data_IF_705141059118
#
_entry.id   IF_705141059118
#
_cell.length_a   1.000
_cell.length_b   1.000
_cell.length_c   1.000
_cell.angle_alpha   90.00
_cell.angle_beta   90.00
_cell.angle_gamma   90.00
#
_symmetry.space_group_name_H-M   'P 1'
#
loop_
_entity.id
_entity.type
_entity.pdbx_description
1 polymer ?
#
# COMPACT_ATOMS: atom_id res chain seq x y z
N UNK A 1 -25.94 33.53 11.18
CA UNK A 1 -25.54 32.27 10.11
C UNK A 1 -24.57 31.67 11.04
N UNK A 2 -25.04 30.45 11.46
CA UNK A 2 -24.32 29.27 12.08
C UNK A 2 -23.24 28.56 11.24
N UNK A 3 -21.72 29.16 11.29
CA UNK A 3 -20.88 27.77 10.79
C UNK A 3 -21.00 26.81 11.72
N UNK A 4 -21.26 26.17 11.07
CA UNK A 4 -21.34 24.35 11.12
C UNK A 4 -20.13 23.80 11.06
N UNK A 5 -19.31 23.99 12.09
CA UNK A 5 -17.87 23.54 11.91
C UNK A 5 -18.33 21.89 11.55
N UNK A 6 -17.99 21.21 10.36
CA UNK A 6 -17.71 19.78 10.27
C UNK A 6 -16.43 19.93 11.20
N UNK A 7 -16.61 19.11 12.20
CA UNK A 7 -15.41 18.55 13.08
C UNK A 7 -15.35 17.32 12.46
N UNK A 8 -14.54 17.49 11.16
CA UNK A 8 -14.00 15.71 10.66
C UNK A 8 -13.35 15.39 11.98
N UNK A 9 -13.35 14.81 12.38
CA UNK A 9 -12.46 13.68 13.43
C UNK A 9 -11.27 12.58 12.81
N UNK A 10 -10.12 13.41 12.22
CA UNK A 10 -9.49 12.83 11.70
C UNK A 10 -8.55 11.38 12.11
N UNK A 11 -9.03 11.20 13.43
CA UNK A 11 -8.83 9.95 14.14
C UNK A 11 -9.80 8.23 13.57
N UNK A 12 -10.39 8.76 13.16
CA UNK A 12 -11.24 7.62 12.17
C UNK A 12 -11.18 7.64 11.05
N UNK A 13 -10.00 8.36 10.34
CA UNK A 13 -9.97 7.60 8.96
C UNK A 13 -8.93 6.56 8.57
N UNK A 14 -9.08 5.75 7.72
CA UNK A 14 -7.86 5.22 7.24
C UNK A 14 -6.84 5.90 6.33
N UNK A 15 -5.76 4.93 6.87
CA UNK A 15 -4.38 6.24 6.43
C UNK A 15 -4.12 5.49 5.16
N UNK A 16 -4.80 5.17 4.97
CA UNK A 16 -4.11 3.94 3.42
C UNK A 16 -5.32 4.50 2.25
N UNK A 17 -6.37 4.76 2.98
CA UNK A 17 -7.82 5.32 1.62
C UNK A 17 -9.15 5.79 2.59
N UNK A 18 -8.99 7.29 1.93
CA UNK A 18 -10.09 7.75 2.63
C UNK A 18 -11.53 7.08 2.62
N UNK A 19 -11.94 6.45 1.26
CA UNK A 19 -13.01 6.57 1.86
C UNK A 19 -13.18 4.82 2.29
N UNK A 20 -12.01 4.09 2.72
CA UNK A 20 -12.41 3.04 3.64
C UNK A 20 -12.59 2.93 4.95
N UNK A 21 -13.89 2.28 5.47
CA UNK A 21 -13.67 1.95 6.99
C UNK A 21 -12.44 1.79 7.60
N UNK A 22 -12.42 2.45 8.78
CA UNK A 22 -11.39 2.49 9.50
C UNK A 22 -11.61 1.08 10.11
N UNK A 23 -10.83 0.10 9.98
CA UNK A 23 -10.74 -0.86 10.91
C UNK A 23 -9.76 -0.92 12.10
N UNK A 24 -9.61 -1.44 13.13
CA UNK A 24 -8.62 -2.32 14.30
C UNK A 24 -7.95 -3.08 13.22
N UNK A 25 -6.84 -2.71 13.41
CA UNK A 25 -5.47 -3.55 12.50
C UNK A 25 -4.89 -2.56 11.41
N UNK A 26 -5.41 -1.60 10.66
CA UNK A 26 -5.33 -0.96 9.51
C UNK A 26 -4.14 0.21 10.50
N UNK A 27 -4.14 0.62 11.49
CA UNK A 27 -2.87 2.15 12.16
C UNK A 27 -1.71 1.20 12.41
N UNK A 28 -1.50 -0.28 12.01
CA UNK A 28 0.03 -0.75 12.69
C UNK A 28 1.00 -1.47 11.75
N UNK A 29 1.18 -0.85 10.44
CA UNK A 29 2.03 -1.22 9.73
C UNK A 29 3.16 -0.21 9.94
N UNK A 30 3.16 0.41 10.87
CA UNK A 30 4.29 1.00 11.43
C UNK A 30 4.92 1.45 13.27
N UNK A 31 4.10 0.37 13.84
CA UNK A 31 4.85 0.03 14.97
C UNK A 31 5.63 -1.32 15.74
N UNK A 32 6.60 -0.92 15.13
CA UNK A 32 7.85 -2.12 16.15
C UNK A 32 7.23 -2.61 17.78
N UNK A 33 6.52 -3.92 18.38
CA UNK A 33 6.89 -4.22 19.51
C UNK A 33 5.64 -5.18 20.17
N UNK A 34 4.49 -5.12 19.50
CA UNK A 34 3.61 -5.72 19.85
C UNK A 34 3.15 -7.37 19.22
N UNK A 35 4.36 -7.65 19.06
CA UNK A 35 4.52 -9.17 18.77
C UNK A 35 4.59 -10.17 19.53
N UNK A 36 5.27 -9.98 21.15
CA UNK A 36 5.93 -10.13 22.12
C UNK A 36 5.35 -10.80 23.06
N UNK A 37 3.91 -10.10 22.92
CA UNK A 37 2.51 -10.02 24.08
C UNK A 37 2.01 -10.86 23.49
N UNK A 38 1.63 -11.39 22.07
CA UNK A 38 1.04 -12.34 21.56
C UNK A 38 1.30 -13.92 21.90
N UNK A 39 2.51 -13.79 22.76
CA UNK A 39 3.38 -15.39 23.17
C UNK A 39 2.49 -16.12 24.33
N UNK A 40 1.72 -15.41 24.95
CA UNK A 40 1.05 -16.04 26.23
C UNK A 40 -0.41 -16.50 26.39
N UNK A 41 -1.33 -16.26 24.99
CA UNK A 41 -2.11 -17.39 25.12
C UNK A 41 -2.37 -18.60 24.23
N UNK A 42 -2.18 -19.58 24.80
CA UNK A 42 -2.29 -20.41 24.42
C UNK A 42 -3.70 -21.13 24.09
N UNK A 43 -4.57 -20.65 22.47
CA UNK A 43 -5.56 -21.84 22.15
C UNK A 43 -5.74 -20.66 20.65
N UNK A 44 -5.69 -21.54 19.82
CA UNK A 44 -6.34 -21.36 18.18
C UNK A 44 -7.16 -20.15 18.23
N UNK A 45 -6.77 -19.12 17.19
CA UNK A 45 -7.82 -18.23 16.70
C UNK A 45 -7.16 -17.02 15.78
N UNK A 46 -5.94 -17.29 14.79
CA UNK A 46 -6.11 -16.48 14.33
C UNK A 46 -7.48 -15.26 14.09
N UNK A 47 -7.54 -14.02 14.74
CA UNK A 47 -8.59 -13.74 14.58
C UNK A 47 -9.11 -13.30 12.51
N UNK A 48 -10.14 -13.89 12.47
CA UNK A 48 -10.68 -13.77 11.13
C UNK A 48 -10.74 -12.06 11.00
N UNK A 49 -10.20 -11.28 9.77
CA UNK A 49 -10.53 -9.76 9.94
C UNK A 49 -12.26 -9.28 9.29
N UNK A 50 -12.57 -8.16 10.30
CA UNK A 50 -13.95 -8.23 9.70
C UNK A 50 -14.07 -8.32 7.82
N UNK A 51 -15.15 -8.64 7.53
CA UNK A 51 -15.52 -8.53 6.00
C UNK A 51 -15.52 -7.44 5.20
N UNK A 52 -15.69 -6.56 5.67
CA UNK A 52 -15.65 -4.72 5.29
C UNK A 52 -14.57 -4.01 5.09
N UNK A 53 -13.29 -5.12 5.85
CA UNK A 53 -12.08 -4.20 5.86
C UNK A 53 -11.20 -4.49 4.59
N UNK A 54 -10.43 -3.54 4.42
CA UNK A 54 -9.44 -4.14 3.62
C UNK A 54 -8.34 -4.84 3.84
N UNK A 55 -8.10 -5.03 4.92
CA UNK A 55 -7.81 -6.38 5.16
C UNK A 55 -7.81 -7.72 5.41
N UNK A 56 -9.32 -7.59 5.03
CA UNK A 56 -9.72 -9.24 5.16
C UNK A 56 -9.21 -9.49 3.54
N UNK A 57 -8.57 -8.79 2.89
CA UNK A 57 -8.33 -9.67 1.05
C UNK A 57 -6.95 -9.55 1.19
N UNK A 58 -6.22 -9.21 2.30
CA UNK A 58 -4.40 -9.72 2.82
C UNK A 58 -4.56 -11.19 3.38
N UNK A 59 -6.09 -10.96 4.11
CA UNK A 59 -5.91 -12.61 5.05
C UNK A 59 -6.46 -13.62 3.94
N UNK A 60 -7.41 -12.96 2.72
CA UNK A 60 -7.89 -14.18 1.91
C UNK A 60 -6.62 -14.61 1.06
N UNK A 61 -6.02 -13.29 0.71
CA UNK A 61 -5.26 -14.19 -0.40
C UNK A 61 -3.70 -14.30 0.41
N UNK A 62 -3.56 -14.76 2.03
CA UNK A 62 -2.60 -15.68 2.46
C UNK A 62 -2.95 -16.62 2.75
N UNK A 63 -4.10 -16.73 2.68
CA UNK A 63 -5.11 -18.13 2.25
C UNK A 63 -4.66 -18.86 1.61
N UNK A 64 -4.88 -18.02 0.51
CA UNK A 64 -4.95 -18.89 -0.65
C UNK A 64 -3.70 -19.31 -1.53
N UNK A 65 -2.39 -18.15 -0.99
CA UNK A 65 -1.08 -18.37 -1.60
C UNK A 65 -0.49 -19.72 -0.89
N UNK A 66 -1.00 -20.29 0.23
CA UNK A 66 -0.70 -20.97 1.65
C UNK A 66 -1.00 -22.30 1.05
N UNK A 67 -2.41 -22.15 0.33
CA UNK A 67 -3.30 -23.51 -0.07
C UNK A 67 -2.30 -24.59 -0.53
N UNK A 68 -1.95 -26.10 -0.45
CA UNK A 68 -0.95 -26.51 -1.50
C UNK A 68 -1.21 -26.68 -2.60
N UNK A 69 -2.73 -27.00 -2.48
CA UNK A 69 -2.90 -27.07 -4.22
C UNK A 69 -2.73 -26.23 -5.04
N UNK A 70 -2.88 -24.78 -4.59
CA UNK A 70 -2.41 -23.35 -5.46
C UNK A 70 -1.02 -23.53 -5.58
N UNK A 71 0.05 -23.75 -4.40
CA UNK A 71 1.05 -23.97 -4.32
C UNK A 71 1.82 -25.46 -5.62
N UNK A 72 0.97 -25.96 -5.57
CA UNK A 72 1.58 -27.07 -5.90
C UNK A 72 1.16 -26.71 -8.01
N UNK A 73 -0.26 -26.00 -8.10
CA UNK A 73 -0.04 -25.63 -9.43
C UNK A 73 0.49 -24.44 -9.65
N UNK A 74 1.09 -23.75 -9.17
CA UNK A 74 1.97 -22.52 -8.83
C UNK A 74 3.77 -23.53 -9.17
N UNK A 75 3.72 -24.82 -9.17
CA UNK A 75 5.07 -25.33 -9.34
C UNK A 75 6.04 -25.07 -8.09
N UNK A 76 5.87 -24.33 -6.83
CA UNK A 76 6.75 -24.82 -5.93
C UNK A 76 7.14 -25.87 -5.08
N UNK A 77 8.19 -26.06 -5.29
CA UNK A 77 8.32 -27.05 -5.09
C UNK A 77 8.61 -27.19 -3.54
N UNK A 78 8.02 -28.36 -2.64
CA UNK A 78 7.83 -28.77 -1.49
C UNK A 78 9.14 -28.64 -0.81
N UNK A 79 8.77 -28.11 0.34
CA UNK A 79 10.54 -27.96 1.20
C UNK A 79 11.33 -26.99 0.87
N UNK A 80 11.51 -26.12 0.11
CA UNK A 80 12.12 -25.27 -0.85
C UNK A 80 11.95 -23.68 0.20
N UNK A 81 10.65 -23.44 0.31
CA UNK A 81 10.16 -22.34 0.35
C UNK A 81 9.34 -22.66 1.87
N UNK A 82 9.38 -21.59 2.94
CA UNK A 82 8.42 -21.62 4.07
C UNK A 82 6.73 -20.87 3.72
N UNK A 83 5.89 -20.55 4.79
CA UNK A 83 4.67 -19.79 4.26
C UNK A 83 5.28 -18.57 3.44
N UNK A 84 4.17 -18.61 2.81
CA UNK A 84 4.22 -17.59 2.26
C UNK A 84 3.55 -16.22 2.61
N UNK A 85 4.42 -15.12 2.56
CA UNK A 85 4.12 -13.70 2.69
C UNK A 85 3.95 -12.84 2.19
N UNK A 86 3.18 -12.05 2.19
CA UNK A 86 3.14 -10.42 1.43
C UNK A 86 3.86 -9.50 1.85
N UNK A 87 4.71 -9.34 2.51
CA UNK A 87 5.37 -7.86 2.56
C UNK A 87 6.61 -8.58 3.59
N UNK A 88 7.63 -8.71 2.69
CA UNK A 88 9.12 -9.31 3.42
C UNK A 88 9.38 -7.13 3.73
N UNK A 89 10.35 -7.47 5.20
CA UNK A 89 10.27 -6.13 5.65
C UNK A 89 11.88 -5.63 6.17
N UNK A 90 12.69 -7.24 6.17
CA UNK A 90 13.67 -7.03 7.44
C UNK A 90 14.78 -6.70 6.67
N UNK A 91 14.90 -6.78 5.36
CA UNK A 91 16.68 -6.78 4.75
C UNK A 91 16.97 -6.40 3.59
N UNK A 92 16.50 -5.10 3.77
CA UNK A 92 16.95 -3.67 2.90
C UNK A 92 17.63 -2.41 3.49
N UNK A 93 18.62 -1.89 2.67
CA UNK A 93 18.92 -0.51 3.13
C UNK A 93 18.32 0.94 1.86
N UNK A 94 18.36 1.57 2.64
CA UNK A 94 17.55 2.67 1.76
C UNK A 94 18.76 3.43 1.12
N UNK A 95 19.36 3.32 0.09
CA UNK A 95 20.63 4.21 -0.07
C UNK A 95 19.95 4.82 -1.11
N UNK A 96 18.84 5.20 -1.90
CA UNK A 96 18.34 6.17 -3.02
C UNK A 96 16.84 6.97 -2.00
N UNK A 97 17.03 8.02 -1.87
CA UNK A 97 16.01 9.04 -1.79
C UNK A 97 15.26 9.59 -2.36
N UNK A 98 15.42 9.54 -3.68
CA UNK A 98 14.77 10.44 -4.85
C UNK A 98 15.30 9.73 -5.94
N UNK A 99 13.97 9.27 -6.79
CA UNK A 99 14.14 9.00 -8.40
C UNK A 99 13.65 9.98 -9.41
N UNK A 100 13.87 11.63 -9.03
CA UNK A 100 13.18 12.31 -10.13
C UNK A 100 14.42 12.39 -11.24
N UNK A 101 15.71 12.46 -10.65
CA UNK A 101 16.87 12.52 -11.63
C UNK A 101 16.91 11.18 -12.34
N UNK A 102 16.47 9.79 -11.88
CA UNK A 102 16.53 8.91 -12.91
C UNK A 102 15.11 9.00 -13.96
N UNK A 103 13.78 9.39 -13.60
CA UNK A 103 12.74 9.90 -14.43
C UNK A 103 13.67 11.13 -15.68
N UNK A 104 14.19 12.26 -14.87
CA UNK A 104 14.62 12.99 -16.28
C UNK A 104 15.80 12.26 -17.22
N UNK A 105 16.60 11.45 -16.79
CA UNK A 105 17.63 10.75 -17.82
C UNK A 105 17.35 9.73 -18.47
N UNK A 106 16.21 8.76 -17.94
CA UNK A 106 15.87 8.24 -18.90
C UNK A 106 14.65 8.77 -20.14
N UNK A 107 14.21 9.90 -19.45
CA UNK A 107 13.17 11.11 -20.49
C UNK A 107 14.21 11.20 -21.76
N UNK A 108 15.19 11.99 -21.45
CA UNK A 108 15.95 12.22 -22.46
C UNK A 108 16.69 11.01 -23.25
N UNK A 109 16.93 10.13 -22.68
CA UNK A 109 17.04 8.89 -23.68
C UNK A 109 16.28 8.41 -24.88
N UNK A 110 14.99 9.03 -24.60
CA UNK A 110 13.44 8.47 -25.14
C UNK A 110 12.33 7.49 -24.82
N UNK A 111 12.72 7.09 -23.50
CA UNK A 111 11.95 6.22 -22.88
C UNK A 111 10.86 6.90 -22.89
N UNK A 112 9.80 6.52 -22.42
CA UNK A 112 8.36 6.65 -22.38
C UNK A 112 8.09 5.88 -21.08
N UNK A 113 7.45 7.10 -20.37
CA UNK A 113 6.85 6.89 -18.97
C UNK A 113 5.17 6.96 -18.95
N UNK A 114 4.84 6.26 -17.88
CA UNK A 114 3.44 6.45 -17.81
C UNK A 114 3.82 6.65 -16.34
N UNK A 115 3.26 7.73 -15.80
CA UNK A 115 3.02 8.23 -13.81
C UNK A 115 1.12 8.09 -13.91
N UNK A 116 1.00 7.61 -12.80
CA UNK A 116 -0.21 7.37 -12.57
C UNK A 116 -0.72 7.48 -11.43
N UNK A 117 -1.70 8.05 -10.67
CA UNK A 117 -2.06 8.17 -8.69
C UNK A 117 -3.14 7.92 -8.54
N UNK A 118 -3.63 6.97 -7.54
CA UNK A 118 -5.42 6.78 -7.21
C UNK A 118 -5.31 8.15 -5.90
N UNK A 119 -6.40 8.88 -6.54
CA UNK A 119 -6.96 10.22 -5.85
C UNK A 119 -7.35 10.18 -4.05
N UNK A 120 -7.66 9.00 -3.96
CA UNK A 120 -7.90 8.35 -2.53
C UNK A 120 -7.11 8.04 -1.69
N UNK A 121 -5.44 7.52 -2.36
CA UNK A 121 -4.23 7.44 -1.69
C UNK A 121 -3.48 8.47 -0.50
N UNK A 122 -3.94 8.28 0.91
CA UNK A 122 -3.34 8.82 1.49
C UNK A 122 -1.55 8.75 2.03
N UNK A 123 -1.26 7.70 1.84
CA UNK A 123 0.21 7.40 1.56
C UNK A 123 1.05 8.11 0.61
N UNK A 124 0.96 8.10 -0.17
CA UNK A 124 1.42 8.39 -1.48
C UNK A 124 0.15 9.38 -2.04
N UNK A 125 0.04 10.57 -2.18
CA UNK A 125 -1.07 11.26 -2.44
C UNK A 125 -0.49 11.78 -3.84
N UNK A 126 -1.58 11.81 -5.03
CA UNK A 126 -1.40 12.30 -6.26
C UNK A 126 -0.77 13.92 -6.37
N UNK A 127 -1.53 14.51 -5.15
CA UNK A 127 -0.77 16.42 -5.36
C UNK A 127 0.69 15.83 -5.16
N UNK A 128 1.40 14.96 -3.71
CA UNK A 128 2.68 14.92 -3.99
C UNK A 128 3.07 14.10 -5.06
N UNK A 129 2.88 13.64 -6.39
CA UNK A 129 3.28 13.40 -7.71
C UNK A 129 3.01 14.36 -8.47
N UNK A 130 2.23 14.98 -8.69
CA UNK A 130 2.34 16.51 -9.28
C UNK A 130 3.07 17.36 -9.02
N UNK A 131 3.47 17.32 -7.76
CA UNK A 131 4.20 18.18 -7.17
C UNK A 131 5.73 18.13 -8.00
N UNK A 132 6.03 17.05 -8.02
CA UNK A 132 7.59 15.82 -8.55
C UNK A 132 7.42 16.48 -10.21
N UNK A 133 6.61 16.36 -11.15
CA UNK A 133 6.15 15.85 -11.99
C UNK A 133 6.61 17.37 -12.72
N UNK A 134 6.10 18.34 -12.02
CA UNK A 134 5.74 20.16 -12.36
C UNK A 134 7.46 20.42 -12.33
N UNK A 135 8.18 19.87 -10.97
CA UNK A 135 9.86 20.35 -10.84
C UNK A 135 10.28 20.15 -12.08
N UNK A 136 10.32 18.79 -12.65
CA UNK A 136 10.80 18.92 -14.17
C UNK A 136 10.76 19.39 -14.99
N UNK A 137 10.16 20.38 -15.14
CA UNK A 137 9.91 21.41 -16.34
C UNK A 137 9.65 20.88 -17.06
N UNK A 138 8.72 19.92 -17.76
CA UNK A 138 8.70 19.51 -18.80
C UNK A 138 7.41 20.16 -19.83
N UNK A 139 7.55 20.65 -21.01
CA UNK A 139 6.71 21.35 -21.94
C UNK A 139 5.35 20.34 -21.63
N UNK A 140 4.32 20.95 -22.08
CA UNK A 140 2.98 20.23 -21.74
C UNK A 140 2.63 20.19 -23.45
N UNK A 141 2.08 18.82 -23.83
CA UNK A 141 1.76 18.84 -25.26
C UNK A 141 0.54 18.59 -25.60
N UNK A 142 -0.59 18.40 -24.24
CA UNK A 142 -1.85 17.68 -24.09
C UNK A 142 -2.41 18.32 -22.78
N UNK A 143 -3.34 19.06 -22.86
CA UNK A 143 -3.74 19.42 -21.66
C UNK A 143 -4.46 18.71 -21.11
N UNK A 144 -4.64 18.61 -19.36
CA UNK A 144 -5.36 17.68 -18.75
C UNK A 144 -6.65 17.78 -19.24
N UNK A 145 -7.47 16.42 -19.59
CA UNK A 145 -8.66 15.80 -19.63
C UNK A 145 -9.00 15.02 -19.31
N UNK A 146 -10.44 14.43 -18.83
CA UNK A 146 -11.52 13.50 -18.32
C UNK A 146 -10.21 12.67 -19.39
N UNK A 147 -10.12 11.00 -18.93
CA UNK A 147 -10.07 9.85 -19.30
C UNK A 147 -11.76 8.75 -19.08
N UNK A 148 -12.50 8.73 -20.36
CA UNK A 148 -13.72 7.64 -20.13
C UNK A 148 -13.56 5.94 -21.06
#
# INVERSE_FOLDING_TARGET
MSDQKCLFNLSRIDQFNILDRFCEGDSHLWRRSLAQELKKSSSSHLRVPELSCRIYIFYLTTKWANDERVRKALHIREGTIGKWERCYKTDFEFQISDSVEFHANLSKKGYRSLIYSGDQDTVFPFMSTQAWIRALNYSIVDDWRPWF
#
